data_IF_099617344609
#
_entry.id   IF_099617344609
#
_cell.length_a   1.000
_cell.length_b   1.000
_cell.length_c   1.000
_cell.angle_alpha   90.00
_cell.angle_beta   90.00
_cell.angle_gamma   90.00
#
_symmetry.space_group_name_H-M   'P 1'
#
loop_
_entity.id
_entity.type
_entity.pdbx_description
1 polymer ?
#
# COMPACT_ATOMS: atom_id res chain seq x y z
N UNK A 1 18.89 -21.39 26.02
CA UNK A 1 18.17 -20.03 26.18
C UNK A 1 19.19 -18.45 25.84
N UNK A 2 20.42 -18.60 25.75
CA UNK A 2 20.71 -17.23 25.53
C UNK A 2 21.02 -16.84 24.03
N UNK A 3 20.86 -18.00 23.20
CA UNK A 3 20.59 -17.94 21.51
C UNK A 3 19.37 -17.70 21.19
N UNK A 4 18.38 -18.37 21.91
CA UNK A 4 16.95 -17.71 22.05
C UNK A 4 16.59 -16.12 21.94
N UNK A 5 17.35 -15.98 23.21
CA UNK A 5 16.82 -14.55 23.37
C UNK A 5 17.30 -13.57 22.69
N UNK A 6 18.82 -13.82 22.27
CA UNK A 6 19.41 -12.94 21.04
C UNK A 6 18.64 -12.83 20.22
N UNK A 7 18.69 -14.09 19.43
CA UNK A 7 17.62 -14.07 18.45
C UNK A 7 16.45 -13.09 18.24
N UNK A 8 15.29 -13.31 19.14
CA UNK A 8 14.48 -12.88 19.59
C UNK A 8 14.40 -11.25 19.49
N UNK A 9 15.72 -10.88 20.22
CA UNK A 9 16.22 -9.34 19.92
C UNK A 9 16.97 -8.98 18.52
N UNK A 10 17.29 -9.68 17.55
CA UNK A 10 17.58 -9.80 16.67
C UNK A 10 15.99 -9.34 15.69
N UNK A 11 15.35 -10.03 16.03
CA UNK A 11 13.99 -10.22 15.49
C UNK A 11 12.85 -9.40 15.50
N UNK A 12 13.34 -8.66 17.07
CA UNK A 12 12.35 -7.23 17.41
C UNK A 12 12.75 -6.08 16.25
N UNK A 13 14.60 -5.98 16.71
CA UNK A 13 15.08 -4.72 16.16
C UNK A 13 14.81 -4.61 14.60
N UNK A 14 14.51 -5.90 13.60
CA UNK A 14 14.48 -5.95 12.79
C UNK A 14 12.94 -5.53 12.11
N UNK A 15 11.59 -5.87 12.71
CA UNK A 15 10.62 -5.66 12.56
C UNK A 15 10.38 -4.57 13.34
N UNK A 16 10.87 -3.57 14.26
CA UNK A 16 11.21 -1.97 14.38
C UNK A 16 11.56 -1.27 13.35
N UNK A 17 13.24 -1.75 12.86
CA UNK A 17 13.55 -1.65 11.15
C UNK A 17 12.74 -1.04 9.96
N UNK A 18 11.80 -2.08 9.84
CA UNK A 18 10.57 -2.78 8.41
C UNK A 18 9.80 -1.44 8.84
N UNK A 19 9.02 -1.49 10.16
CA UNK A 19 8.08 -0.07 10.50
C UNK A 19 8.82 0.65 10.25
N UNK A 20 9.61 1.38 10.64
CA UNK A 20 10.34 2.80 10.74
C UNK A 20 10.04 2.97 8.94
N UNK A 21 10.96 2.11 8.24
CA UNK A 21 10.73 2.10 6.75
C UNK A 21 9.29 2.75 6.39
N UNK A 22 8.93 1.80 6.28
CA UNK A 22 7.78 2.09 6.13
C UNK A 22 7.16 3.41 6.44
N UNK A 23 6.61 3.81 7.19
CA UNK A 23 6.21 5.43 8.20
C UNK A 23 7.58 6.36 7.66
N UNK A 24 8.32 6.40 7.09
CA UNK A 24 9.57 7.30 6.48
C UNK A 24 8.97 7.26 5.36
N UNK A 25 8.80 6.52 4.18
CA UNK A 25 8.39 6.25 3.50
C UNK A 25 6.91 6.44 2.84
N UNK A 26 6.05 6.18 3.73
CA UNK A 26 4.29 6.16 3.42
C UNK A 26 3.82 6.98 4.41
N UNK A 27 3.10 7.91 3.76
CA UNK A 27 2.32 8.63 4.91
C UNK A 27 0.48 8.45 4.76
N UNK A 28 0.09 7.98 5.61
CA UNK A 28 -1.26 7.48 5.61
C UNK A 28 -2.05 9.03 5.38
N UNK A 29 -3.15 8.70 3.45
CA UNK A 29 -3.62 10.13 3.53
C UNK A 29 -5.14 10.45 3.74
N UNK A 30 -5.67 8.91 4.20
CA UNK A 30 -6.91 8.91 4.55
C UNK A 30 -7.51 7.27 4.38
N UNK A 31 -8.69 7.26 4.49
CA UNK A 31 -9.24 5.85 3.81
C UNK A 31 -10.77 5.79 4.59
N UNK A 32 -11.41 4.57 4.30
CA UNK A 32 -12.33 4.47 4.50
C UNK A 32 -12.45 2.57 5.08
N UNK A 33 -13.56 1.99 5.74
CA UNK A 33 -12.99 0.54 6.60
C UNK A 33 -12.93 -0.53 5.33
N UNK A 34 -12.75 -0.49 4.07
CA UNK A 34 -11.93 -1.05 3.01
C UNK A 34 -10.93 -0.94 2.49
N UNK A 35 -10.32 0.27 2.65
CA UNK A 35 -8.86 0.62 1.74
C UNK A 35 -8.37 1.81 2.06
N UNK A 36 -6.87 1.69 2.34
CA UNK A 36 -6.77 3.02 2.96
C UNK A 36 -5.56 3.53 1.73
N UNK A 37 -5.41 5.02 1.68
CA UNK A 37 -4.75 5.58 0.92
C UNK A 37 -3.38 5.88 1.25
N UNK A 38 -2.09 5.51 0.82
CA UNK A 38 -0.59 5.93 1.55
C UNK A 38 -0.29 6.85 0.27
N UNK A 39 0.42 7.77 1.24
CA UNK A 39 1.37 8.93 -0.12
C UNK A 39 2.75 8.42 -0.02
N UNK A 40 2.82 7.43 -1.22
CA UNK A 40 4.43 7.42 -1.25
C UNK A 40 5.07 8.84 -1.15
N UNK A 41 5.99 9.30 -0.45
CA UNK A 41 6.64 10.37 -0.60
C UNK A 41 7.56 10.61 -1.28
N UNK A 42 9.09 9.16 -2.10
CA UNK A 42 10.05 9.64 -2.62
C UNK A 42 9.20 9.13 -4.24
N UNK A 43 7.88 8.81 -4.74
CA UNK A 43 7.59 8.47 -5.89
C UNK A 43 6.77 9.75 -6.20
N UNK A 44 5.89 10.08 -4.70
CA UNK A 44 5.12 11.64 -5.10
C UNK A 44 3.87 11.05 -5.62
N UNK A 45 3.37 10.00 -5.06
CA UNK A 45 2.02 9.37 -5.71
C UNK A 45 1.39 8.64 -4.63
N UNK A 46 -0.12 8.59 -4.89
CA UNK A 46 -0.79 8.04 -3.70
C UNK A 46 -1.00 6.57 -4.39
N UNK A 47 -0.86 5.74 -3.59
CA UNK A 47 -1.09 4.04 -3.49
C UNK A 47 -2.01 3.86 -2.52
N UNK A 48 -2.99 2.99 -2.79
CA UNK A 48 -4.18 2.33 -2.46
C UNK A 48 -3.73 0.54 -1.55
N UNK A 49 -3.91 0.11 -0.39
CA UNK A 49 -4.07 -0.68 -0.11
C UNK A 49 -5.39 -0.90 0.34
N UNK A 50 -5.99 -2.08 0.37
CA UNK A 50 -7.02 -3.45 0.97
C UNK A 50 -6.48 -3.39 1.97
N UNK A 51 -7.46 -3.43 3.32
CA UNK A 51 -7.14 -4.09 4.61
C UNK A 51 -7.37 -5.61 4.71
N UNK A 52 -8.49 -5.99 3.79
CA UNK A 52 -8.69 -7.41 3.72
C UNK A 52 -7.29 -8.46 3.15
N UNK A 53 -6.26 -7.51 2.40
CA UNK A 53 -5.17 -8.05 1.29
C UNK A 53 -4.34 -6.86 1.15
N UNK A 54 -3.31 -6.73 2.52
CA UNK A 54 -2.79 -5.50 2.70
C UNK A 54 -1.38 -6.13 1.89
N UNK A 55 -1.06 -6.91 1.53
CA UNK A 55 -0.12 -7.39 0.52
C UNK A 55 0.36 -6.80 -0.76
N UNK A 56 -1.23 -6.57 -1.24
CA UNK A 56 -1.72 -5.66 -2.80
C UNK A 56 -1.38 -4.48 -2.75
N UNK A 57 -0.32 -4.03 -2.78
CA UNK A 57 -0.81 -2.26 -2.96
C UNK A 57 -0.91 -1.59 -4.39
N UNK A 58 -1.45 -0.56 -4.44
CA UNK A 58 -1.62 -0.15 -5.58
C UNK A 58 -1.25 1.18 -5.86
N UNK A 59 0.11 1.57 -6.74
CA UNK A 59 0.60 2.68 -6.78
C UNK A 59 0.41 3.19 -8.42
N UNK A 60 -0.85 2.51 -9.17
CA UNK A 60 -0.89 3.50 -10.22
C UNK A 60 -2.59 3.34 -10.22
N UNK A 61 -2.71 4.78 -9.96
CA UNK A 61 -4.55 5.18 -9.93
C UNK A 61 -5.26 4.47 -11.09
N UNK A 62 -3.99 4.85 -12.60
CA UNK A 62 -4.93 4.81 -13.68
C UNK A 62 -5.12 3.23 -13.81
N UNK A 63 -4.83 2.44 -13.25
CA UNK A 63 -5.31 0.91 -13.27
C UNK A 63 -6.55 0.69 -12.35
N UNK A 64 -6.66 1.74 -11.36
CA UNK A 64 -8.13 1.58 -10.47
C UNK A 64 -9.36 2.20 -11.10
N UNK A 65 -9.02 2.64 -11.96
CA UNK A 65 -10.00 2.40 -13.33
C UNK A 65 -10.27 1.39 -14.02
N UNK A 66 -10.69 0.41 -13.50
CA UNK A 66 -11.65 -0.42 -13.27
C UNK A 66 -12.78 0.30 -14.61
N UNK A 67 -12.58 -0.33 -15.97
CA UNK A 67 -13.58 -0.09 -16.89
C UNK A 67 -15.09 -0.42 -16.32
N UNK A 68 -15.82 0.35 -16.14
CA UNK A 68 -17.73 0.33 -15.97
C UNK A 68 -18.15 -0.84 -16.75
N UNK A 69 -18.50 -2.02 -15.75
CA UNK A 69 -18.94 -3.77 -16.10
C UNK A 69 -19.66 -2.94 -17.50
N UNK A 70 -19.68 -3.27 -18.20
CA UNK A 70 -20.49 -3.36 -19.71
C UNK A 70 -21.89 -4.02 -19.82
N UNK A 71 -22.56 -2.36 -19.29
CA UNK A 71 -24.27 -2.29 -20.12
C UNK A 71 -24.17 -0.84 -20.26
N UNK A 72 -23.41 -0.72 -21.76
CA UNK A 72 -23.93 0.50 -22.59
C UNK A 72 -22.75 1.85 -22.11
N UNK A 73 -22.02 2.19 -22.44
CA UNK A 73 -21.24 3.42 -22.82
C UNK A 73 -20.39 4.09 -21.85
N UNK A 74 -19.39 4.86 -22.50
CA UNK A 74 -19.37 5.65 -23.45
C UNK A 74 -17.53 4.78 -24.23
N UNK A 75 -17.73 4.71 -25.69
CA UNK A 75 -16.71 4.83 -26.57
C UNK A 75 -15.60 6.07 -26.34
N UNK A 76 -14.57 5.47 -26.61
CA UNK A 76 -12.94 6.09 -25.87
C UNK A 76 -12.58 6.12 -27.36
N UNK A 77 -12.67 7.77 -27.85
CA UNK A 77 -12.39 7.89 -29.21
C UNK A 77 -11.19 8.38 -28.99
N UNK A 78 -9.90 7.90 -29.62
CA UNK A 78 -8.57 8.58 -29.56
C UNK A 78 -8.59 9.45 -30.81
N UNK A 79 -8.06 10.63 -30.86
CA UNK A 79 -7.71 11.84 -31.78
C UNK A 79 -7.02 10.53 -33.34
#
# INVERSE_FOLDING_TARGET
MKVLAFLVALFTVWAIACVAWMALRYTPAGGDSEYVFLWDRWENRVCLVSISEPAHIICDLRSLWVESPAKGGPMARRP
#
